data_IF_764888502927
#
_entry.id   IF_764888502927
#
_cell.length_a   1.000
_cell.length_b   1.000
_cell.length_c   1.000
_cell.angle_alpha   90.00
_cell.angle_beta   90.00
_cell.angle_gamma   90.00
#
_symmetry.space_group_name_H-M   'P 1'
#
loop_
_entity.id
_entity.type
_entity.pdbx_description
1 polymer ?
#
# COMPACT_ATOMS: atom_id res chain seq x y z
N UNK A 1 5.70 -19.09 14.78
CA UNK A 1 7.22 -18.97 14.31
C UNK A 1 7.84 -17.71 14.69
N UNK A 2 7.41 -16.52 14.29
CA UNK A 2 8.59 -15.64 14.40
C UNK A 2 8.77 -16.09 15.86
N UNK A 3 8.24 -15.33 16.80
CA UNK A 3 8.10 -15.26 18.17
C UNK A 3 9.46 -16.31 18.54
N UNK A 4 9.14 -18.11 17.89
CA UNK A 4 9.53 -19.13 18.43
C UNK A 4 11.02 -19.04 17.88
N UNK A 5 11.63 -18.07 16.60
CA UNK A 5 12.77 -18.36 16.16
C UNK A 5 13.21 -17.38 16.69
N UNK A 6 12.83 -16.06 17.17
CA UNK A 6 13.34 -14.79 17.89
C UNK A 6 13.44 -15.84 19.60
N UNK A 7 13.08 -16.65 20.11
CA UNK A 7 12.90 -16.70 21.30
C UNK A 7 14.23 -16.43 22.33
N UNK A 8 13.84 -15.60 23.63
CA UNK A 8 15.52 -15.21 24.14
C UNK A 8 16.30 -13.96 23.39
N UNK A 9 15.55 -13.49 21.94
CA UNK A 9 16.16 -12.73 21.47
C UNK A 9 15.76 -10.99 22.10
N UNK A 10 16.01 -10.22 22.61
CA UNK A 10 15.30 -8.63 22.96
C UNK A 10 14.45 -7.99 22.01
N UNK A 11 15.51 -7.69 21.05
CA UNK A 11 14.69 -6.83 19.80
C UNK A 11 13.91 -8.20 19.03
N UNK A 12 12.80 -8.13 18.96
CA UNK A 12 11.71 -8.76 17.32
C UNK A 12 11.46 -7.77 16.27
N UNK A 13 11.85 -8.36 15.45
CA UNK A 13 11.62 -7.76 13.97
C UNK A 13 9.89 -7.55 13.74
N UNK A 14 9.52 -6.71 13.28
CA UNK A 14 8.17 -6.05 12.70
C UNK A 14 7.72 -7.13 11.66
N UNK A 15 6.61 -7.53 11.77
CA UNK A 15 5.76 -8.78 11.02
C UNK A 15 4.68 -7.46 9.68
N UNK A 16 5.78 -7.33 8.84
CA UNK A 16 5.27 -6.26 7.59
C UNK A 16 4.24 -7.10 6.52
N UNK A 17 3.21 -7.09 6.34
CA UNK A 17 2.36 -7.50 5.54
C UNK A 17 0.77 -7.36 5.31
N UNK A 18 0.35 -7.41 4.30
CA UNK A 18 0.57 -8.72 3.47
C UNK A 18 1.47 -8.04 1.98
N UNK A 19 0.66 -6.81 1.79
CA UNK A 19 1.52 -6.05 0.29
C UNK A 19 0.18 -6.53 -0.34
N UNK A 20 0.29 -6.11 -1.87
CA UNK A 20 -0.52 -6.28 -2.75
C UNK A 20 -1.48 -5.23 -2.53
N UNK A 21 -2.42 -5.19 -3.26
CA UNK A 21 -3.51 -4.11 -3.62
C UNK A 21 -4.71 -4.47 -2.75
N UNK A 22 -5.05 -3.11 -2.14
CA UNK A 22 -6.54 -3.07 -1.38
C UNK A 22 -7.66 -3.74 -1.68
N UNK A 23 -8.32 -4.56 -1.00
CA UNK A 23 -9.43 -5.03 -1.13
C UNK A 23 -9.89 -4.99 0.21
N UNK A 24 -11.10 -4.43 0.00
CA UNK A 24 -11.83 -4.25 1.40
C UNK A 24 -12.31 -5.61 2.30
N UNK A 25 -12.87 -6.11 1.56
CA UNK A 25 -13.14 -7.65 2.05
C UNK A 25 -12.14 -8.69 2.83
N UNK A 26 -11.26 -8.86 1.62
CA UNK A 26 -9.69 -9.46 1.95
C UNK A 26 -9.11 -8.77 3.38
N UNK A 27 -9.27 -7.64 3.06
CA UNK A 27 -8.53 -6.95 4.02
C UNK A 27 -8.97 -7.26 5.41
N UNK A 28 -10.09 -6.75 5.62
CA UNK A 28 -11.14 -7.13 7.05
C UNK A 28 -10.81 -8.85 7.25
N UNK A 29 -10.81 -9.53 6.30
CA UNK A 29 -10.32 -10.81 6.59
C UNK A 29 -9.18 -11.42 7.53
N UNK A 30 -8.10 -10.95 6.95
CA UNK A 30 -7.04 -10.94 6.93
C UNK A 30 -6.85 -10.22 8.25
N UNK A 31 -6.90 -8.87 8.60
CA UNK A 31 -6.81 -8.23 9.91
C UNK A 31 -7.68 -8.92 11.69
N UNK A 32 -8.21 -9.58 10.65
CA UNK A 32 -9.29 -10.20 11.72
C UNK A 32 -8.34 -11.16 12.06
N UNK A 33 -7.90 -12.15 11.25
CA UNK A 33 -7.16 -13.90 11.14
C UNK A 33 -5.86 -13.28 11.85
N UNK A 34 -5.35 -12.10 11.93
CA UNK A 34 -4.13 -11.59 12.13
C UNK A 34 -3.73 -10.76 13.86
N UNK A 35 -4.68 -10.60 14.21
CA UNK A 35 -4.75 -10.16 15.63
C UNK A 35 -3.69 -10.92 16.40
N UNK A 36 -2.86 -9.37 16.96
CA UNK A 36 -1.76 -10.15 17.58
C UNK A 36 -0.66 -10.62 17.33
N UNK A 37 -0.56 -10.60 15.66
CA UNK A 37 0.76 -11.36 15.15
C UNK A 37 1.15 -10.28 13.98
N UNK A 38 -0.05 -9.15 13.71
CA UNK A 38 0.74 -8.33 12.34
C UNK A 38 0.98 -6.58 13.12
N UNK A 39 2.40 -6.10 13.07
CA UNK A 39 2.77 -4.97 12.88
C UNK A 39 2.69 -3.72 12.02
N UNK A 40 2.71 -4.41 11.34
CA UNK A 40 2.43 -3.04 9.81
C UNK A 40 1.46 -3.75 8.76
N UNK A 41 0.30 -3.55 8.75
CA UNK A 41 -0.75 -3.54 7.65
C UNK A 41 -0.06 -2.66 6.19
N UNK A 42 0.31 -3.27 5.10
CA UNK A 42 0.79 -2.80 3.66
C UNK A 42 0.12 -2.98 3.10
N UNK A 43 -0.21 -1.99 2.18
CA UNK A 43 -1.03 -2.10 0.73
C UNK A 43 0.12 -1.38 -0.81
N UNK A 44 -0.13 -1.80 -1.95
CA UNK A 44 0.60 -1.03 -2.96
C UNK A 44 -0.28 0.09 -3.58
N UNK A 45 0.45 0.72 -4.36
CA UNK A 45 -0.12 1.67 -4.70
C UNK A 45 0.31 2.49 -6.41
N UNK A 46 -0.60 2.24 -7.16
CA UNK A 46 -0.18 2.80 -8.80
C UNK A 46 -1.56 3.35 -9.38
N UNK A 47 -1.77 4.80 -8.89
CA UNK A 47 -3.12 5.70 -8.99
C UNK A 47 -2.60 5.79 -10.20
N UNK A 48 -1.83 6.31 -11.29
CA UNK A 48 -1.55 6.42 -12.62
C UNK A 48 -2.32 5.30 -13.67
N UNK A 49 -1.77 3.64 -13.37
CA UNK A 49 -2.56 3.06 -13.77
C UNK A 49 -1.42 1.90 -14.85
N UNK A 50 -1.55 1.47 -15.98
CA UNK A 50 -0.44 0.79 -16.85
C UNK A 50 0.63 1.62 -17.33
N UNK A 51 1.87 1.59 -17.39
CA UNK A 51 3.19 2.36 -18.41
C UNK A 51 2.63 2.36 -19.98
N UNK A 52 2.00 1.49 -20.17
CA UNK A 52 1.54 1.58 -21.47
C UNK A 52 0.73 3.12 -22.06
N UNK A 53 -0.57 3.34 -20.81
CA UNK A 53 -1.02 4.32 -21.07
C UNK A 53 -0.45 5.53 -21.61
N UNK A 54 -1.09 6.24 -22.99
CA UNK A 54 -0.59 7.28 -23.32
C UNK A 54 -0.80 8.32 -22.51
N UNK A 55 -1.63 8.74 -22.05
CA UNK A 55 -2.30 10.36 -21.09
C UNK A 55 -1.52 9.99 -19.40
N UNK A 56 -0.73 9.17 -19.24
CA UNK A 56 0.02 9.41 -18.10
C UNK A 56 0.54 10.90 -17.64
N UNK A 57 1.07 11.42 -18.64
CA UNK A 57 1.56 12.96 -18.14
C UNK A 57 0.25 13.97 -17.86
N UNK A 58 -1.12 13.49 -18.54
CA UNK A 58 -2.54 14.19 -18.50
C UNK A 58 -2.97 13.93 -17.06
N UNK A 59 -3.26 12.94 -16.71
CA UNK A 59 -3.60 12.44 -15.08
C UNK A 59 -2.33 12.44 -14.25
N UNK A 60 -1.10 13.17 -14.34
CA UNK A 60 -0.21 13.62 -13.57
C UNK A 60 -0.30 14.71 -13.34
N UNK A 61 -0.67 15.39 -14.03
CA UNK A 61 -0.81 17.18 -13.90
C UNK A 61 -2.58 17.57 -13.62
N UNK A 62 -3.13 16.41 -13.70
CA UNK A 62 -4.69 16.97 -13.04
C UNK A 62 -5.08 16.05 -11.41
N UNK A 63 -5.13 17.01 -10.49
CA UNK A 63 -5.06 16.77 -9.40
C UNK A 63 -6.32 16.12 -8.63
N UNK A 64 -7.25 16.38 -9.42
CA UNK A 64 -8.73 15.74 -9.49
C UNK A 64 -8.39 13.88 -9.72
N UNK A 65 -7.30 13.86 -10.39
CA UNK A 65 -7.22 12.36 -11.06
C UNK A 65 -5.86 11.69 -9.25
N UNK A 66 -4.94 12.54 -9.10
CA UNK A 66 -4.35 12.22 -8.26
C UNK A 66 -5.10 12.38 -6.74
N UNK A 67 -5.90 12.71 -6.47
CA UNK A 67 -7.39 13.17 -5.09
C UNK A 67 -7.59 11.54 -4.79
N UNK A 68 -8.17 10.78 -6.08
CA UNK A 68 -8.83 9.82 -6.04
C UNK A 68 -8.03 8.73 -5.33
N UNK A 69 -6.92 8.90 -5.14
CA UNK A 69 -6.19 7.85 -3.62
C UNK A 69 -6.53 7.90 -2.60
N UNK A 70 -6.86 9.14 -1.96
CA UNK A 70 -7.08 9.73 -0.81
C UNK A 70 -8.07 8.24 -0.72
N UNK A 71 -9.22 8.24 -1.88
CA UNK A 71 -10.26 7.16 -1.24
C UNK A 71 -9.84 5.18 -0.25
N UNK A 72 -8.49 5.08 -0.75
CA UNK A 72 -7.99 3.94 -0.92
C UNK A 72 -7.00 3.58 0.70
N UNK A 73 -6.51 4.84 0.50
CA UNK A 73 -5.89 5.23 2.29
C UNK A 73 -6.94 5.09 2.83
N UNK A 74 -7.82 6.04 2.62
CA UNK A 74 -9.59 6.46 4.35
C UNK A 74 -9.77 4.74 4.47
N UNK A 75 -10.11 3.95 2.89
CA UNK A 75 -10.57 2.87 3.42
C UNK A 75 -9.47 1.87 4.30
N UNK A 76 -8.53 1.73 3.67
CA UNK A 76 -7.53 0.86 5.02
C UNK A 76 -7.41 1.58 6.07
N UNK A 77 -7.50 3.06 6.81
CA UNK A 77 -7.72 3.42 7.74
C UNK A 77 -8.77 2.85 8.42
N UNK A 78 -9.80 2.77 8.06
CA UNK A 78 -11.09 2.53 8.48
C UNK A 78 -11.07 1.14 8.45
N UNK A 79 -10.53 0.15 8.15
CA UNK A 79 -10.65 -1.51 8.31
C UNK A 79 -9.59 -1.32 9.58
N UNK A 80 -8.48 -0.99 9.64
CA UNK A 80 -7.52 -0.99 10.82
C UNK A 80 -8.60 -0.65 11.95
N UNK A 81 -8.90 0.38 11.57
CA UNK A 81 -9.61 1.16 13.27
C UNK A 81 -10.82 0.67 13.38
N UNK A 82 -11.46 -0.25 12.72
CA UNK A 82 -12.69 -0.99 12.67
C UNK A 82 -12.43 -2.78 13.49
N UNK A 83 -11.30 -2.53 12.96
CA UNK A 83 -10.55 -4.63 13.81
C UNK A 83 -10.02 -4.47 14.99
N UNK A 84 -9.97 -5.23 15.62
CA UNK A 84 -9.53 -5.82 16.57
C UNK A 84 -7.48 -5.70 16.66
N UNK A 85 -7.15 -5.49 15.85
CA UNK A 85 -5.88 -5.77 15.28
C UNK A 85 -5.32 -4.03 15.13
N UNK A 86 -4.19 -3.70 15.80
CA UNK A 86 -3.98 -2.54 16.22
C UNK A 86 -2.39 -2.15 15.47
N UNK A 87 -3.02 -2.93 13.89
CA UNK A 87 -1.39 -2.55 13.14
C UNK A 87 -1.28 -1.62 12.28
N UNK A 88 -0.17 -0.68 12.65
CA UNK A 88 0.40 0.58 11.54
C UNK A 88 0.07 0.34 9.80
N UNK A 89 -0.95 1.60 9.26
CA UNK A 89 -0.63 1.15 8.01
C UNK A 89 0.09 2.30 6.99
N UNK A 90 0.94 1.39 6.55
CA UNK A 90 2.18 1.59 5.68
C UNK A 90 2.04 1.58 4.18
N UNK A 91 2.62 2.57 3.20
CA UNK A 91 2.96 2.24 1.85
C UNK A 91 3.72 0.84 1.49
N UNK A 92 3.65 -0.04 1.25
CA UNK A 92 4.45 -1.31 1.05
C UNK A 92 5.78 -0.77 -0.16
N UNK A 93 4.58 -0.94 -1.45
CA UNK A 93 5.32 -0.27 -2.64
C UNK A 93 4.33 0.42 -3.62
N UNK A 94 4.90 1.57 -3.75
CA UNK A 94 4.69 2.49 -5.06
C UNK A 94 4.92 2.95 -6.24
N UNK A 95 4.94 2.95 -6.99
CA UNK A 95 5.38 3.49 -8.41
C UNK A 95 4.59 4.29 -9.29
N UNK A 96 3.20 4.69 -9.38
CA UNK A 96 2.64 5.64 -9.97
C UNK A 96 2.45 5.14 -11.09
N UNK A 97 2.57 4.67 -11.96
CA UNK A 97 2.34 3.69 -13.40
C UNK A 97 2.90 2.24 -12.74
N UNK A 98 2.37 1.29 -12.86
CA UNK A 98 2.48 0.04 -13.04
C UNK A 98 2.98 -0.95 -14.08
N UNK A 99 3.76 -1.84 -14.55
CA UNK A 99 4.24 -2.41 -15.63
C UNK A 99 5.73 -1.72 -15.64
N UNK A 100 6.27 -1.33 -14.45
CA UNK A 100 7.92 -0.75 -14.86
C UNK A 100 7.79 0.42 -15.12
N UNK A 101 6.38 1.49 -15.21
CA UNK A 101 6.48 2.63 -15.92
C UNK A 101 6.82 3.00 -17.40
N UNK A 102 7.19 4.03 -17.48
CA UNK A 102 6.95 4.51 -19.32
C UNK A 102 8.04 5.42 -19.30
N UNK A 103 9.24 5.20 -20.09
CA UNK A 103 10.50 6.44 -20.60
C UNK A 103 9.86 7.76 -21.09
N UNK A 104 9.96 8.63 -20.71
CA UNK A 104 10.01 9.63 -21.08
C UNK A 104 9.23 10.01 -20.04
N UNK A 105 8.18 9.69 -19.07
CA UNK A 105 7.41 10.33 -17.96
C UNK A 105 7.89 10.10 -16.87
N UNK A 106 7.87 8.14 -16.01
CA UNK A 106 8.12 8.20 -14.98
C UNK A 106 9.42 8.09 -14.43
N UNK A 107 10.42 8.52 -15.56
CA UNK A 107 11.93 9.03 -15.42
C UNK A 107 12.05 10.35 -15.70
N UNK A 108 11.22 10.92 -15.66
CA UNK A 108 11.22 12.62 -16.03
C UNK A 108 10.34 13.58 -15.00
N UNK A 109 11.24 14.37 -14.62
CA UNK A 109 10.81 15.88 -13.73
C UNK A 109 9.26 16.10 -13.78
N UNK A 110 8.32 15.63 -14.93
CA UNK A 110 7.22 15.35 -14.99
C UNK A 110 6.33 14.80 -13.71
N UNK A 111 7.28 13.51 -13.54
CA UNK A 111 6.46 12.66 -12.40
C UNK A 111 6.89 12.87 -10.89
N UNK A 112 7.17 13.94 -10.82
CA UNK A 112 7.63 14.58 -9.47
C UNK A 112 5.90 15.33 -8.95
N UNK A 113 4.99 15.41 -9.72
CA UNK A 113 3.72 16.43 -9.30
C UNK A 113 2.50 15.23 -8.59
#
# INVERSE_FOLDING_TARGET
MVQDIYKGVEAKPLIIAPGGFFDANWFKEYLTKTTNSLDVATHHIYNLGPGVDKHLIEKILDPSYLDDEAATFSKLQSAIKSSANPATAWVGEAGGAYNSGRDGVTNAFVFSF
#
